data_IF_338355917429
#
_entry.id   IF_338355917429
#
_cell.length_a   1.000
_cell.length_b   1.000
_cell.length_c   1.000
_cell.angle_alpha   90.00
_cell.angle_beta   90.00
_cell.angle_gamma   90.00
#
_symmetry.space_group_name_H-M   'P 1'
#
loop_
_entity.id
_entity.type
_entity.pdbx_description
1 polymer ?
#
# COMPACT_ATOMS: atom_id res chain seq x y z
N UNK A 1 -14.15 -31.45 16.98
CA UNK A 1 -13.86 -30.26 16.36
C UNK A 1 -14.16 -29.04 17.18
N UNK A 2 -12.62 -28.36 17.38
CA UNK A 2 -12.85 -27.55 18.78
C UNK A 2 -13.01 -26.15 18.13
N UNK A 3 -14.08 -25.49 19.60
CA UNK A 3 -14.77 -24.41 18.48
C UNK A 3 -13.54 -23.33 19.24
N UNK A 4 -12.82 -22.38 18.50
CA UNK A 4 -11.64 -21.48 18.88
C UNK A 4 -12.25 -20.34 19.10
N UNK A 5 -12.71 -20.01 20.41
CA UNK A 5 -12.87 -18.63 20.91
C UNK A 5 -11.76 -17.70 21.21
N UNK A 6 -12.20 -16.60 20.14
CA UNK A 6 -11.35 -15.40 19.67
C UNK A 6 -11.91 -14.71 20.77
N UNK A 7 -10.47 -14.61 21.24
CA UNK A 7 -10.60 -13.43 22.73
C UNK A 7 -10.62 -12.09 22.01
N UNK A 8 -11.68 -11.06 22.98
CA UNK A 8 -12.14 -9.74 22.07
C UNK A 8 -10.45 -8.67 22.94
N UNK A 9 -9.71 -7.88 22.07
CA UNK A 9 -8.80 -7.26 22.31
C UNK A 9 -9.61 -6.16 22.79
N UNK A 10 -8.57 -5.51 23.55
CA UNK A 10 -8.79 -4.32 24.56
C UNK A 10 -10.10 -3.32 23.77
N UNK A 11 -10.83 -2.96 24.33
CA UNK A 11 -12.17 -2.18 24.30
C UNK A 11 -12.14 -0.51 24.74
N UNK A 12 -10.54 -0.31 24.90
CA UNK A 12 -10.35 1.04 25.13
C UNK A 12 -9.73 1.91 23.92
N UNK A 13 -9.94 2.11 23.12
CA UNK A 13 -10.03 2.91 21.87
C UNK A 13 -11.06 3.35 21.47
N UNK A 14 -11.91 4.39 21.93
CA UNK A 14 -12.93 5.22 21.87
C UNK A 14 -12.38 6.30 20.72
N UNK A 15 -12.82 6.11 19.21
CA UNK A 15 -12.22 7.13 18.94
C UNK A 15 -13.39 8.27 18.36
N UNK A 16 -13.17 9.60 18.48
CA UNK A 16 -14.00 10.58 18.46
C UNK A 16 -15.18 10.63 17.71
N UNK A 17 -15.53 9.67 16.61
CA UNK A 17 -16.24 9.59 15.53
C UNK A 17 -15.89 8.29 14.98
N UNK A 18 -17.39 7.95 15.38
CA UNK A 18 -17.69 6.87 14.74
C UNK A 18 -18.49 6.37 13.35
N UNK A 19 -17.82 7.67 12.63
CA UNK A 19 -18.37 7.92 11.42
C UNK A 19 -17.69 7.98 10.14
N UNK A 20 -17.55 6.74 9.28
CA UNK A 20 -16.94 7.14 8.03
C UNK A 20 -16.76 8.45 7.05
N UNK A 21 -15.79 8.86 6.73
CA UNK A 21 -16.09 10.15 5.82
C UNK A 21 -17.17 9.94 4.21
N UNK A 22 -17.97 10.86 4.55
CA UNK A 22 -18.93 10.70 3.61
C UNK A 22 -18.32 11.19 2.04
N UNK A 23 -17.52 10.78 1.30
CA UNK A 23 -17.25 10.91 0.05
C UNK A 23 -18.42 10.28 -0.90
N UNK A 24 -18.72 11.33 -2.31
CA UNK A 24 -19.38 11.00 -3.57
C UNK A 24 -18.30 10.95 -4.51
N UNK A 25 -18.33 10.12 -5.36
CA UNK A 25 -17.38 9.58 -6.20
C UNK A 25 -18.33 10.52 -7.32
N UNK A 26 -17.08 11.48 -8.15
CA UNK A 26 -17.90 12.30 -9.20
C UNK A 26 -17.66 11.83 -10.40
N UNK A 27 -18.47 12.15 -11.87
CA UNK A 27 -18.33 11.30 -12.87
C UNK A 27 -17.11 11.40 -13.75
N UNK A 28 -16.14 11.50 -13.34
CA UNK A 28 -14.21 11.09 -13.69
C UNK A 28 -13.78 10.11 -12.41
N UNK A 29 -14.36 9.49 -11.84
CA UNK A 29 -13.41 8.90 -10.55
C UNK A 29 -12.63 9.99 -9.91
N UNK A 30 -12.71 11.23 -9.20
CA UNK A 30 -12.18 12.42 -8.86
C UNK A 30 -12.59 12.24 -7.41
N UNK A 31 -12.09 12.01 -6.07
CA UNK A 31 -12.82 12.06 -4.93
C UNK A 31 -13.18 13.73 -4.88
N UNK A 32 -13.99 14.52 -4.59
CA UNK A 32 -14.05 15.76 -4.14
C UNK A 32 -14.24 15.86 -2.56
N UNK A 33 -13.60 16.56 -1.85
CA UNK A 33 -14.41 16.74 -0.26
C UNK A 33 -15.13 17.60 -0.31
N UNK A 34 -16.10 17.64 0.16
CA UNK A 34 -17.42 18.41 0.24
C UNK A 34 -16.93 18.82 1.42
N UNK A 35 -16.72 20.23 1.16
CA UNK A 35 -16.34 21.62 2.25
C UNK A 35 -17.86 21.83 3.23
N UNK A 36 -17.50 20.99 4.21
CA UNK A 36 -18.60 21.52 5.39
C UNK A 36 -17.12 22.11 6.69
N UNK A 37 -17.03 23.02 6.91
CA UNK A 37 -16.25 23.73 7.98
C UNK A 37 -16.83 22.58 9.72
N UNK A 38 -15.73 21.88 9.88
CA UNK A 38 -15.33 22.27 11.51
C UNK A 38 -14.10 22.67 11.52
N UNK A 39 -13.51 23.75 12.05
CA UNK A 39 -12.49 24.01 12.35
C UNK A 39 -10.88 23.24 12.53
N UNK A 40 -10.47 22.96 11.32
CA UNK A 40 -9.65 21.71 11.49
C UNK A 40 -8.35 22.37 12.11
N UNK A 41 -8.20 21.88 13.47
CA UNK A 41 -7.15 22.11 13.96
C UNK A 41 -6.18 21.14 13.72
N UNK A 42 -4.84 21.97 12.99
CA UNK A 42 -3.84 21.46 11.74
C UNK A 42 -3.20 20.01 12.93
N UNK A 43 -3.10 19.08 11.94
CA UNK A 43 -2.67 18.09 12.96
C UNK A 43 -0.84 18.41 13.33
N UNK A 44 -0.55 19.14 13.58
CA UNK A 44 0.61 19.79 14.22
C UNK A 44 -0.07 20.31 15.37
N UNK A 45 -0.70 21.01 15.66
CA UNK A 45 -1.71 21.47 16.34
C UNK A 45 -2.44 20.24 17.62
N UNK A 46 -2.81 19.66 16.88
CA UNK A 46 -3.44 17.91 17.13
C UNK A 46 -2.22 17.04 18.00
N UNK A 47 -1.05 17.15 17.68
CA UNK A 47 -0.19 16.55 18.17
C UNK A 47 0.23 17.24 19.11
N UNK A 48 0.81 19.03 19.44
CA UNK A 48 1.25 19.90 19.95
C UNK A 48 0.21 19.10 21.18
N UNK A 49 -1.09 19.16 21.49
CA UNK A 49 -2.23 19.30 22.23
C UNK A 49 -2.06 18.03 23.18
N UNK A 50 -1.90 16.66 22.23
CA UNK A 50 -1.65 15.61 22.85
C UNK A 50 -0.37 15.44 23.31
N UNK A 51 1.02 15.80 22.97
CA UNK A 51 2.00 16.06 23.78
C UNK A 51 2.15 16.41 24.72
N UNK A 52 1.60 17.56 24.98
CA UNK A 52 0.45 18.49 26.43
C UNK A 52 0.35 17.93 27.19
N UNK A 53 -0.79 16.95 26.89
CA UNK A 53 -1.65 16.00 27.64
C UNK A 53 -1.04 14.49 28.24
N UNK A 54 0.13 14.08 27.39
CA UNK A 54 0.78 13.10 28.04
C UNK A 54 1.81 13.89 29.15
N UNK A 55 2.50 14.87 28.66
CA UNK A 55 3.38 15.32 29.91
C UNK A 55 2.78 15.77 31.10
N UNK A 56 1.63 16.11 30.65
CA UNK A 56 0.56 16.74 32.16
C UNK A 56 0.04 15.03 32.66
N UNK A 57 -0.01 14.21 32.11
CA UNK A 57 -0.49 12.77 32.62
C UNK A 57 0.92 12.42 33.57
N UNK A 58 2.15 12.30 32.78
CA UNK A 58 3.56 12.02 33.40
C UNK A 58 3.70 12.80 34.70
N UNK A 59 3.16 14.30 34.72
CA UNK A 59 3.32 14.61 36.16
C UNK A 59 2.30 14.40 37.10
N UNK A 60 1.01 13.70 37.08
CA UNK A 60 -0.17 14.02 37.70
C UNK A 60 -0.01 12.15 38.37
N UNK A 61 0.87 11.55 37.93
CA UNK A 61 1.03 9.83 37.96
C UNK A 61 2.73 10.27 38.27
N UNK A 62 3.45 11.14 38.52
CA UNK A 62 4.74 10.53 38.73
C UNK A 62 5.05 9.35 39.69
N UNK A 63 5.83 8.76 39.43
CA UNK A 63 6.10 7.46 40.32
C UNK A 63 7.21 7.87 41.34
N UNK A 64 7.86 9.47 40.59
CA UNK A 64 8.68 9.90 41.88
C UNK A 64 7.98 11.07 43.12
N UNK A 65 6.94 11.53 42.77
CA UNK A 65 5.76 12.41 43.39
C UNK A 65 5.27 11.48 44.52
N UNK A 66 4.92 10.13 44.02
CA UNK A 66 4.25 8.89 44.86
C UNK A 66 5.70 8.58 46.25
N UNK A 67 6.60 8.54 45.63
CA UNK A 67 8.21 7.86 46.36
C UNK A 67 7.94 9.14 47.55
N UNK A 68 8.15 10.36 47.09
CA UNK A 68 8.58 11.31 47.94
C UNK A 68 7.57 11.20 48.98
N UNK A 69 6.10 11.32 48.67
CA UNK A 69 4.69 11.48 49.38
C UNK A 69 5.35 10.07 51.01
N UNK A 70 5.34 8.67 50.03
CA UNK A 70 5.76 7.96 50.55
C UNK A 70 6.64 7.54 51.62
N UNK A 71 8.29 8.01 51.30
CA UNK A 71 9.13 8.43 52.21
C UNK A 71 8.19 9.59 53.55
N UNK A 72 7.90 10.72 53.35
CA UNK A 72 7.82 11.83 54.02
C UNK A 72 6.33 11.19 54.83
N UNK A 73 5.85 10.06 54.65
CA UNK A 73 4.89 9.06 55.51
C UNK A 73 5.71 8.31 56.19
N UNK A 74 6.11 7.71 55.51
CA UNK A 74 7.66 6.69 56.40
C UNK A 74 8.18 7.62 57.97
N UNK A 75 8.59 8.92 57.59
CA UNK A 75 9.25 9.21 57.99
C UNK A 75 8.61 10.33 59.64
N UNK A 76 7.04 10.52 59.23
CA UNK A 76 6.08 10.76 59.81
C UNK A 76 5.75 9.61 61.17
N UNK A 77 5.44 8.65 60.27
CA UNK A 77 4.90 7.17 61.22
C UNK A 77 6.50 7.27 62.35
N UNK A 78 7.66 7.32 61.49
CA UNK A 78 8.88 6.55 62.41
C UNK A 78 8.72 8.05 63.85
N UNK A 79 8.34 9.18 63.27
CA UNK A 79 8.29 10.05 65.09
C UNK A 79 7.29 9.44 65.86
N UNK A 80 5.77 9.41 65.28
CA UNK A 80 4.91 8.81 65.84
C UNK A 80 5.06 7.51 66.91
N UNK A 81 5.55 6.70 66.05
CA UNK A 81 6.86 5.06 66.89
C UNK A 81 7.35 5.78 68.02
N UNK A 82 8.25 6.78 67.87
CA UNK A 82 9.08 7.32 68.95
C UNK A 82 8.44 8.04 69.55
N UNK A 83 7.38 8.87 70.13
CA UNK A 83 6.59 9.26 70.54
C UNK A 83 5.97 8.23 71.55
N UNK A 84 5.45 6.96 71.48
CA UNK A 84 4.93 6.15 71.66
C UNK A 84 5.66 5.63 72.58
N UNK A 85 7.08 5.26 72.12
CA UNK A 85 7.94 4.35 72.98
C UNK A 85 8.05 5.64 74.23
N UNK A 86 7.88 6.92 74.39
CA UNK A 86 8.32 7.58 75.26
C UNK A 86 6.93 7.77 76.00
N UNK A 87 6.01 7.59 75.39
CA UNK A 87 4.68 7.62 76.65
C UNK A 87 4.59 6.70 77.20
N UNK A 88 4.99 5.01 76.45
CA UNK A 88 5.05 3.77 77.02
C UNK A 88 6.10 3.95 78.42
N UNK A 89 7.64 4.76 78.82
CA UNK A 89 8.10 4.88 79.52
C UNK A 89 7.69 6.23 80.60
N UNK A 90 6.94 6.95 80.26
CA UNK A 90 5.94 7.38 81.13
C UNK A 90 4.76 6.45 82.06
N UNK A 91 4.30 5.82 81.59
CA UNK A 91 2.96 5.15 81.65
C UNK A 91 3.51 4.09 82.78
N UNK A 92 5.00 3.70 83.10
CA UNK A 92 5.74 2.93 84.27
C UNK A 92 5.77 3.63 85.20
N UNK A 93 6.26 5.18 85.24
CA UNK A 93 6.36 6.11 85.83
C UNK A 93 5.29 6.50 86.90
N UNK A 94 3.89 6.45 86.11
CA UNK A 94 2.52 6.19 86.50
C UNK A 94 2.14 5.12 87.69
N UNK A 95 2.56 4.48 87.35
CA UNK A 95 2.25 3.07 88.36
C UNK A 95 3.23 3.32 89.58
N UNK A 96 4.34 3.74 89.51
CA UNK A 96 5.27 3.99 90.70
C UNK A 96 4.84 5.43 91.65
N UNK A 97 4.20 6.29 90.86
CA UNK A 97 3.39 7.33 91.43
C UNK A 97 2.35 7.02 92.15
N UNK A 98 1.50 6.33 91.50
CA UNK A 98 0.22 6.15 92.05
C UNK A 98 0.36 4.84 93.61
N UNK A 99 1.36 4.18 93.59
CA UNK A 99 1.77 3.22 94.10
C UNK A 99 1.82 3.97 95.67
N UNK A 100 3.08 4.94 95.43
CA UNK A 100 3.74 5.68 96.52
C UNK A 100 2.49 6.83 97.25
N UNK A 101 1.56 7.04 95.97
CA UNK A 101 0.30 7.73 96.43
C UNK A 101 -0.25 7.17 97.86
N UNK A 102 -0.51 5.91 96.85
CA UNK A 102 -1.50 4.53 98.22
C UNK A 102 -0.66 4.63 99.33
N UNK A 103 0.37 4.24 99.40
CA UNK A 103 1.34 3.90 100.39
C UNK A 103 1.25 5.39 101.67
N UNK A 104 1.06 6.59 101.25
CA UNK A 104 1.39 7.89 102.12
C UNK A 104 -0.12 7.95 102.30
N UNK A 105 -1.16 7.81 101.70
CA UNK A 105 -2.75 8.07 102.21
C UNK A 105 -2.51 6.21 103.53
N UNK A 106 -2.43 5.42 103.13
CA UNK A 106 -2.38 4.36 104.34
C UNK A 106 -1.41 4.77 105.66
N UNK A 107 -0.59 5.22 105.34
CA UNK A 107 0.24 6.14 106.10
C UNK A 107 -0.14 7.26 107.31
N UNK A 108 -1.31 7.83 106.20
CA UNK A 108 -2.00 9.07 106.75
C UNK A 108 -3.49 8.02 107.15
N UNK A 109 -4.01 7.54 106.64
CA UNK A 109 -5.31 6.77 107.47
C UNK A 109 -4.95 6.16 108.95
N UNK A 110 -3.40 5.23 108.83
CA UNK A 110 -3.54 5.00 110.45
C UNK A 110 -3.14 6.31 111.57
N UNK A 111 -3.29 7.18 110.93
CA UNK A 111 -2.84 8.75 111.60
C UNK A 111 -4.01 9.80 111.95
N UNK A 112 -5.03 9.57 111.59
CA UNK A 112 -6.49 9.72 111.83
C UNK A 112 -7.57 9.34 112.04
N UNK A 113 -8.60 10.33 112.47
CA UNK A 113 -9.98 9.52 112.88
C UNK A 113 -11.11 10.48 112.87
N UNK A 114 -12.41 9.66 112.62
CA UNK A 114 -13.32 9.91 112.60
C UNK A 114 -13.80 10.24 110.86
N UNK A 115 -14.05 11.41 110.27
CA UNK A 115 -14.48 11.38 109.17
C UNK A 115 -13.26 11.56 108.05
N UNK A 116 -12.20 12.51 109.21
CA UNK A 116 -10.92 12.48 108.04
C UNK A 116 -10.45 11.10 108.06
N UNK A 117 -10.90 10.23 108.71
CA UNK A 117 -10.00 8.99 108.44
C UNK A 117 -11.46 7.76 107.38
N UNK A 118 -12.48 8.49 106.96
CA UNK A 118 -13.25 8.03 106.09
C UNK A 118 -13.18 8.54 104.69
N UNK A 119 -13.16 9.88 104.91
CA UNK A 119 -12.19 10.80 103.17
C UNK A 119 -10.76 9.74 102.59
N UNK A 120 -9.87 9.46 103.63
CA UNK A 120 -8.64 9.26 103.45
C UNK A 120 -9.14 7.75 102.92
N UNK A 121 -10.23 6.31 103.56
CA UNK A 121 -10.29 5.44 102.78
C UNK A 121 -11.00 5.45 101.47
N UNK A 122 -11.99 6.26 101.08
CA UNK A 122 -12.29 7.17 99.92
C UNK A 122 -11.44 7.20 98.78
N UNK A 123 -10.25 8.46 99.33
CA UNK A 123 -9.06 8.38 98.64
C UNK A 123 -8.41 7.35 98.27
N UNK A 124 -8.36 6.46 98.72
CA UNK A 124 -7.77 5.02 98.85
C UNK A 124 -8.31 4.15 97.67
N UNK A 125 -9.38 3.87 98.24
CA UNK A 125 -10.27 3.08 97.17
C UNK A 125 -10.52 3.85 95.48
N UNK A 126 -10.42 5.36 95.44
CA UNK A 126 -10.19 5.95 94.41
C UNK A 126 -8.72 5.91 93.56
N UNK A 127 -7.70 5.88 94.34
CA UNK A 127 -6.60 5.79 93.88
C UNK A 127 -6.20 4.17 93.21
N UNK A 128 -6.61 3.09 93.89
CA UNK A 128 -7.00 2.01 93.42
C UNK A 128 -7.78 1.88 92.44
N UNK A 129 -9.07 2.20 92.18
CA UNK A 129 -9.64 2.19 90.99
C UNK A 129 -8.66 3.00 89.48
N UNK A 130 -8.12 4.19 90.14
CA UNK A 130 -7.17 4.51 88.70
C UNK A 130 -5.71 3.44 88.74
N UNK A 131 -5.40 3.09 89.32
CA UNK A 131 -4.62 1.62 88.79
C UNK A 131 -4.94 0.80 88.15
N UNK A 132 -5.88 0.16 88.27
CA UNK A 132 -6.63 -1.02 87.61
C UNK A 132 -7.27 -0.25 86.20
N UNK A 133 -7.76 0.91 85.92
CA UNK A 133 -7.90 1.67 84.84
C UNK A 133 -6.37 1.59 83.92
N UNK A 134 -5.85 2.27 84.82
CA UNK A 134 -4.51 1.56 84.07
C UNK A 134 -3.82 1.04 83.65
N UNK A 135 -4.11 -0.11 84.38
CA UNK A 135 -3.19 -1.15 84.28
C UNK A 135 -4.44 -2.15 82.53
N UNK A 136 -5.86 -1.52 82.80
CA UNK A 136 -6.54 -1.95 81.50
C UNK A 136 -6.14 -1.40 80.29
N UNK A 137 -5.77 -0.12 79.96
CA UNK A 137 -6.05 0.60 79.52
C UNK A 137 -4.00 0.16 78.69
N UNK A 138 -3.26 0.36 79.57
CA UNK A 138 -1.63 -0.59 79.11
C UNK A 138 -2.23 -1.78 78.54
N UNK A 139 -3.06 -2.20 79.30
CA UNK A 139 -3.09 -4.17 78.41
C UNK A 139 -3.81 -4.06 76.65
N UNK A 140 -4.52 -3.12 76.95
CA UNK A 140 -5.38 -2.70 75.59
C UNK A 140 -4.35 -1.68 74.45
N UNK A 141 -3.12 -0.94 74.54
CA UNK A 141 -2.44 -0.73 74.41
C UNK A 141 -1.19 -1.67 73.85
N UNK A 142 -1.03 -2.62 74.60
CA UNK A 142 -0.27 -3.51 74.31
C UNK A 142 -0.57 -4.31 73.42
N UNK A 143 -1.86 -4.56 73.11
CA UNK A 143 -2.79 -5.62 72.16
C UNK A 143 -2.89 -4.79 71.15
N UNK A 144 -2.92 -3.69 71.08
CA UNK A 144 -2.83 -2.80 69.62
C UNK A 144 -1.51 -3.14 69.10
N UNK A 145 -0.70 -2.37 69.65
CA UNK A 145 0.76 -2.80 69.04
C UNK A 145 1.25 -3.59 68.56
N UNK A 146 0.55 -4.97 69.38
CA UNK A 146 1.07 -6.35 68.60
C UNK A 146 -0.14 -6.41 67.18
N UNK A 147 -1.05 -5.94 67.29
CA UNK A 147 -1.69 -6.37 65.77
C UNK A 147 -1.47 -5.13 65.03
N UNK A 148 -1.27 -3.67 64.76
CA UNK A 148 -0.63 -3.05 64.26
C UNK A 148 1.03 -3.80 63.92
N UNK A 149 1.48 -4.32 64.64
CA UNK A 149 2.76 -5.22 64.32
C UNK A 149 2.67 -6.01 62.89
N UNK A 150 1.35 -6.69 63.37
CA UNK A 150 0.94 -7.60 62.10
C UNK A 150 0.45 -6.95 61.04
N UNK A 151 -0.17 -5.93 60.82
CA UNK A 151 -0.16 -5.07 59.62
C UNK A 151 0.73 -4.41 59.42
N UNK A 152 1.89 -4.04 59.84
CA UNK A 152 3.01 -3.57 59.22
C UNK A 152 3.48 -4.86 58.71
N UNK A 153 3.68 -6.17 59.14
CA UNK A 153 4.56 -7.06 58.29
C UNK A 153 3.47 -7.36 57.30
N UNK A 154 2.59 -7.43 57.28
CA UNK A 154 1.52 -7.62 55.76
C UNK A 154 1.76 -6.59 54.83
N UNK A 155 1.32 -5.31 55.29
CA UNK A 155 1.75 -4.58 54.42
C UNK A 155 3.28 -4.19 53.37
N UNK A 156 4.33 -4.40 54.48
CA UNK A 156 5.76 -4.75 53.97
C UNK A 156 5.82 -6.02 53.02
N UNK A 157 4.67 -7.45 53.24
CA UNK A 157 5.07 -8.22 52.41
C UNK A 157 4.22 -8.08 51.12
N UNK A 158 2.75 -6.90 51.30
CA UNK A 158 2.00 -6.60 50.24
C UNK A 158 2.98 -5.74 49.14
N UNK A 159 3.88 -4.76 49.62
CA UNK A 159 4.32 -3.80 49.17
C UNK A 159 5.85 -4.62 48.01
N UNK A 160 6.10 -5.68 48.76
CA UNK A 160 7.26 -6.63 47.88
C UNK A 160 6.86 -7.14 47.05
N UNK A 161 6.09 -7.77 47.62
CA UNK A 161 5.14 -8.82 46.61
C UNK A 161 4.61 -7.39 45.09
N UNK A 162 3.70 -6.87 45.66
CA UNK A 162 3.82 -5.50 44.17
C UNK A 162 4.99 -5.15 43.58
N UNK A 163 5.82 -5.10 43.93
CA UNK A 163 7.07 -4.59 43.46
C UNK A 163 7.71 -5.91 42.78
N UNK A 164 7.77 -6.85 42.95
CA UNK A 164 7.96 -7.94 42.02
C UNK A 164 7.33 -8.36 40.95
N UNK A 165 5.85 -8.67 40.88
CA UNK A 165 5.28 -8.23 40.11
C UNK A 165 4.95 -6.85 38.93
N UNK A 166 5.43 -5.96 39.33
CA UNK A 166 5.87 -4.73 38.03
C UNK A 166 7.07 -5.05 37.67
N UNK A 167 8.40 -5.71 38.16
CA UNK A 167 9.44 -6.00 37.96
C UNK A 167 9.43 -7.18 36.34
N UNK A 168 8.75 -8.02 37.14
CA UNK A 168 8.18 -8.78 35.97
C UNK A 168 7.62 -8.84 34.87
N UNK A 169 6.58 -7.58 35.14
CA UNK A 169 5.62 -7.30 33.90
C UNK A 169 6.74 -6.69 33.25
N UNK A 170 7.45 -5.70 33.88
CA UNK A 170 8.39 -4.70 33.13
C UNK A 170 9.64 -5.76 32.16
N UNK A 171 10.06 -6.94 32.60
CA UNK A 171 11.11 -7.77 32.19
C UNK A 171 10.26 -8.53 30.90
N UNK A 172 8.87 -8.67 31.49
CA UNK A 172 7.90 -9.37 30.33
C UNK A 172 7.71 -8.18 29.43
N UNK A 173 7.58 -7.12 29.15
CA UNK A 173 7.17 -5.77 28.29
C UNK A 173 8.39 -5.80 27.78
N UNK A 174 9.76 -5.82 28.35
CA UNK A 174 11.03 -5.31 27.48
C UNK A 174 11.27 -6.25 26.63
N UNK A 175 10.68 -7.88 26.81
CA UNK A 175 11.07 -9.17 26.08
C UNK A 175 10.18 -8.96 24.85
N UNK A 176 9.33 -8.39 24.66
CA UNK A 176 7.91 -8.37 24.00
C UNK A 176 8.32 -7.22 22.98
N UNK A 177 9.02 -6.14 23.47
CA UNK A 177 9.10 -5.13 22.80
C UNK A 177 10.38 -5.69 21.56
N UNK A 178 11.56 -6.16 22.73
CA UNK A 178 13.04 -6.86 21.84
C UNK A 178 12.18 -7.60 20.75
N UNK A 179 11.59 -9.02 20.56
CA UNK A 179 10.88 -9.45 19.78
C UNK A 179 10.47 -8.61 18.58
N UNK A 180 9.55 -8.27 19.00
CA UNK A 180 8.96 -6.95 17.98
C UNK A 180 10.43 -6.19 17.00
N UNK A 181 11.18 -5.58 17.76
CA UNK A 181 12.06 -4.77 17.34
C UNK A 181 12.65 -6.22 16.22
N UNK A 182 13.52 -6.97 16.98
CA UNK A 182 13.78 -8.71 15.76
C UNK A 182 12.71 -8.79 14.80
N UNK A 183 12.02 -8.90 15.03
CA UNK A 183 11.07 -9.19 13.84
C UNK A 183 11.29 -8.16 12.28
N UNK A 184 10.92 -6.78 13.31
CA UNK A 184 10.91 -5.38 12.28
C UNK A 184 12.19 -5.45 11.29
N UNK A 185 13.22 -5.62 12.54
CA UNK A 185 14.88 -6.21 11.76
C UNK A 185 14.81 -6.95 10.53
N UNK A 186 13.99 -8.05 10.81
CA UNK A 186 13.89 -9.36 10.09
C UNK A 186 13.28 -8.86 8.51
N UNK A 187 12.41 -7.97 8.49
CA UNK A 187 11.39 -7.61 7.40
C UNK A 187 11.87 -6.53 6.86
N UNK A 188 12.88 -5.44 7.63
CA UNK A 188 13.52 -4.63 7.32
C UNK A 188 15.01 -5.22 6.22
N UNK A 189 15.71 -6.43 6.51
CA UNK A 189 16.53 -6.94 5.59
C UNK A 189 16.63 -7.86 4.63
N UNK A 190 14.97 -8.27 4.59
CA UNK A 190 14.20 -9.21 3.79
C UNK A 190 13.82 -8.30 2.75
N UNK A 191 13.26 -6.91 3.02
CA UNK A 191 12.72 -5.99 2.05
C UNK A 191 14.10 -5.34 1.41
N UNK A 192 15.06 -5.07 1.79
CA UNK A 192 16.39 -4.71 1.40
C UNK A 192 16.82 -5.56 0.39
N UNK A 193 17.00 -7.41 0.87
CA UNK A 193 17.56 -8.18 -0.29
C UNK A 193 16.84 -8.29 -1.34
N UNK A 194 15.52 -8.08 -1.41
CA UNK A 194 14.60 -7.88 -2.46
C UNK A 194 14.80 -6.54 -3.66
N UNK A 195 14.79 -5.59 -2.65
CA UNK A 195 14.81 -4.51 -3.48
C UNK A 195 16.09 -4.58 -4.10
N UNK A 196 17.23 -4.68 -3.73
CA UNK A 196 18.98 -5.26 -4.25
C UNK A 196 18.45 -6.25 -5.53
N UNK A 197 17.80 -7.86 -5.25
CA UNK A 197 17.59 -8.45 -6.67
C UNK A 197 16.66 -7.78 -7.38
N UNK A 198 16.10 -7.48 -7.11
CA UNK A 198 14.46 -6.23 -8.44
C UNK A 198 16.06 -5.54 -9.04
N UNK A 199 16.73 -4.86 -8.28
CA UNK A 199 17.42 -3.74 -8.85
C UNK A 199 18.55 -4.63 -10.20
N UNK A 200 19.18 -5.61 -9.41
CA UNK A 200 20.07 -6.61 -10.23
C UNK A 200 19.18 -7.12 -11.29
N UNK A 201 17.70 -7.31 -11.21
CA UNK A 201 17.16 -8.12 -12.54
C UNK A 201 16.71 -7.37 -13.93
N UNK A 202 16.22 -6.29 -13.11
CA UNK A 202 15.89 -4.86 -13.86
C UNK A 202 17.37 -4.25 -15.06
N UNK A 203 18.33 -4.67 -14.22
CA UNK A 203 19.80 -4.28 -15.17
C UNK A 203 20.36 -4.79 -16.12
N UNK A 204 20.00 -6.61 -15.59
CA UNK A 204 19.99 -7.97 -16.75
C UNK A 204 19.28 -7.90 -17.46
N UNK A 205 17.36 -7.80 -17.22
CA UNK A 205 16.63 -7.63 -18.45
C UNK A 205 17.08 -5.95 -19.42
N UNK A 206 17.59 -4.97 -19.25
CA UNK A 206 17.88 -3.74 -19.85
C UNK A 206 19.28 -4.10 -20.74
N UNK A 207 19.86 -5.25 -20.04
CA UNK A 207 21.74 -5.33 -20.41
C UNK A 207 21.01 -6.47 -21.84
N UNK A 208 20.28 -7.22 -21.81
CA UNK A 208 19.45 -8.74 -22.48
C UNK A 208 18.76 -7.99 -23.65
N UNK A 209 17.71 -6.80 -23.60
CA UNK A 209 16.90 -5.90 -24.17
C UNK A 209 18.32 -5.59 -25.16
N UNK A 210 18.88 -4.88 -24.71
CA UNK A 210 20.12 -3.88 -25.66
C UNK A 210 21.00 -4.86 -26.82
N UNK A 211 21.25 -6.07 -26.42
CA UNK A 211 22.09 -7.24 -26.95
C UNK A 211 21.16 -7.56 -28.16
N UNK A 212 19.59 -7.75 -28.06
CA UNK A 212 18.47 -8.20 -28.54
C UNK A 212 18.48 -7.60 -29.77
N UNK A 213 18.56 -5.70 -29.24
CA UNK A 213 18.65 -4.33 -30.26
C UNK A 213 19.34 -4.67 -31.31
N UNK A 214 20.48 -4.49 -30.73
CA UNK A 214 21.34 -4.31 -31.48
C UNK A 214 21.79 -6.07 -32.75
N UNK A 215 21.26 -7.14 -32.06
CA UNK A 215 21.38 -8.38 -32.43
C UNK A 215 20.01 -8.12 -34.02
N UNK A 216 19.08 -7.66 -33.75
CA UNK A 216 18.01 -7.59 -34.64
C UNK A 216 18.74 -6.51 -35.80
N UNK A 217 18.88 -5.56 -35.34
CA UNK A 217 19.76 -4.46 -36.18
C UNK A 217 21.29 -4.93 -36.97
N UNK A 218 21.28 -5.70 -36.26
CA UNK A 218 23.08 -6.82 -37.55
C UNK A 218 22.25 -7.50 -38.60
N UNK A 219 20.95 -8.21 -38.16
CA UNK A 219 20.15 -9.20 -38.89
C UNK A 219 19.78 -8.32 -40.09
N UNK A 220 19.20 -7.01 -39.84
CA UNK A 220 18.18 -6.19 -40.66
C UNK A 220 19.34 -6.07 -41.46
N UNK A 221 20.59 -5.36 -41.20
CA UNK A 221 21.65 -5.03 -41.97
C UNK A 221 22.33 -5.89 -43.07
N UNK A 222 22.27 -6.68 -42.57
CA UNK A 222 22.74 -8.26 -43.42
C UNK A 222 21.83 -8.21 -44.42
N UNK A 223 20.17 -8.62 -44.35
CA UNK A 223 19.28 -9.21 -44.92
C UNK A 223 18.68 -8.19 -45.92
N UNK A 224 19.25 -6.44 -45.69
CA UNK A 224 18.38 -5.97 -46.41
C UNK A 224 18.87 -5.34 -48.00
N UNK A 225 19.95 -5.59 -47.92
CA UNK A 225 20.94 -5.85 -48.90
C UNK A 225 20.75 -7.02 -50.22
N UNK A 226 19.98 -7.99 -49.27
CA UNK A 226 20.47 -9.33 -50.18
C UNK A 226 19.16 -9.91 -51.22
N UNK A 227 18.23 -8.40 -50.27
CA UNK A 227 16.58 -8.58 -51.03
C UNK A 227 16.32 -8.26 -52.33
N UNK A 228 17.18 -6.99 -52.28
CA UNK A 228 17.45 -6.19 -53.46
C UNK A 228 18.22 -6.91 -54.56
N UNK A 229 19.36 -7.38 -54.61
CA UNK A 229 20.27 -8.19 -55.07
C UNK A 229 19.45 -9.37 -55.51
N UNK A 230 18.39 -10.05 -54.63
CA UNK A 230 18.10 -11.12 -55.61
C UNK A 230 16.92 -10.52 -56.48
N UNK A 231 15.94 -9.78 -55.91
CA UNK A 231 14.98 -8.83 -57.09
C UNK A 231 15.36 -8.79 -58.67
N UNK A 232 17.41 -8.06 -58.22
CA UNK A 232 18.09 -7.61 -59.30
C UNK A 232 18.50 -9.04 -60.48
N UNK A 233 18.27 -9.85 -59.32
CA UNK A 233 18.95 -11.29 -60.69
C UNK A 233 17.65 -11.65 -61.54
N UNK A 234 16.32 -11.78 -60.21
CA UNK A 234 14.97 -11.63 -61.02
C UNK A 234 14.84 -10.99 -62.23
N UNK A 235 14.77 -9.63 -62.24
CA UNK A 235 14.44 -8.61 -63.52
C UNK A 235 15.66 -9.10 -64.48
N UNK A 236 16.63 -9.41 -64.35
CA UNK A 236 17.96 -9.79 -65.13
C UNK A 236 16.88 -10.78 -65.91
N UNK A 237 16.76 -11.72 -65.66
CA UNK A 237 16.11 -13.24 -65.87
C UNK A 237 15.01 -13.29 -66.63
N UNK A 238 14.15 -11.87 -66.21
CA UNK A 238 12.76 -11.51 -67.12
C UNK A 238 13.27 -10.56 -67.95
N UNK A 239 14.31 -10.00 -68.21
CA UNK A 239 14.54 -9.50 -69.65
C UNK A 239 14.82 -10.17 -70.60
N UNK A 240 16.26 -11.12 -69.83
CA UNK A 240 16.64 -11.91 -70.84
C UNK A 240 15.67 -12.90 -71.51
N UNK A 241 14.59 -13.24 -71.26
CA UNK A 241 13.60 -14.04 -71.18
C UNK A 241 12.99 -13.11 -72.35
N UNK A 242 12.56 -11.76 -71.85
CA UNK A 242 11.29 -10.65 -72.67
C UNK A 242 12.24 -10.23 -73.92
N UNK A 243 13.70 -10.76 -73.93
CA UNK A 243 14.59 -10.56 -74.99
C UNK A 243 14.58 -11.87 -76.30
N UNK A 244 14.84 -12.83 -75.73
CA UNK A 244 14.13 -14.14 -76.64
C UNK A 244 12.71 -13.77 -76.95
N UNK A 245 12.07 -13.81 -76.39
CA UNK A 245 9.93 -13.68 -77.20
C UNK A 245 10.03 -13.26 -77.51
N UNK A 246 10.93 -11.69 -77.54
CA UNK A 246 10.98 -10.00 -78.48
C UNK A 246 11.14 -10.99 -79.85
N UNK A 247 12.82 -11.70 -79.84
CA UNK A 247 13.51 -11.93 -81.14
C UNK A 247 12.34 -13.08 -82.08
N UNK A 248 11.82 -14.05 -81.26
CA UNK A 248 11.03 -15.08 -81.63
C UNK A 248 9.71 -14.10 -82.28
N UNK A 249 8.92 -13.33 -81.49
CA UNK A 249 8.10 -12.03 -82.36
C UNK A 249 8.27 -11.96 -83.46
N UNK A 250 9.08 -10.96 -83.48
CA UNK A 250 9.55 -10.31 -85.18
C UNK A 250 9.90 -11.27 -86.09
N UNK A 251 10.62 -12.26 -85.46
CA UNK A 251 10.70 -13.65 -86.32
C UNK A 251 9.37 -14.24 -86.92
N UNK A 252 8.58 -14.45 -86.20
CA UNK A 252 7.47 -14.45 -86.73
C UNK A 252 6.37 -13.81 -87.45
N UNK A 253 6.48 -12.35 -87.12
CA UNK A 253 6.06 -11.33 -87.79
C UNK A 253 6.89 -11.21 -89.22
N UNK A 254 8.01 -11.63 -89.41
CA UNK A 254 8.40 -11.54 -91.07
C UNK A 254 8.01 -13.08 -91.71
N UNK A 255 7.96 -14.11 -90.83
CA UNK A 255 7.42 -14.95 -91.81
C UNK A 255 6.26 -15.21 -91.99
N UNK A 256 5.37 -14.29 -91.41
CA UNK A 256 3.93 -14.39 -91.31
C UNK A 256 3.63 -13.41 -92.77
N UNK A 257 4.99 -12.24 -92.85
CA UNK A 257 5.10 -11.16 -93.65
C UNK A 257 5.32 -12.24 -95.34
N UNK A 258 6.35 -12.98 -95.08
CA UNK A 258 6.98 -13.91 -96.22
C UNK A 258 5.18 -14.55 -96.63
N UNK A 259 4.96 -15.15 -95.65
CA UNK A 259 3.79 -16.32 -96.08
C UNK A 259 2.36 -15.52 -96.97
N UNK A 260 2.54 -14.11 -96.15
CA UNK A 260 1.60 -13.21 -97.29
C UNK A 260 1.80 -12.81 -98.15
N UNK A 261 3.06 -12.76 -98.76
CA UNK A 261 3.90 -12.54 -100.22
C UNK A 261 3.76 -13.62 -101.04
N UNK A 262 3.24 -14.55 -100.32
CA UNK A 262 3.35 -16.73 -101.28
C UNK A 262 2.11 -16.90 -101.57
N UNK A 263 0.82 -16.08 -101.15
CA UNK A 263 -0.28 -16.69 -101.22
C UNK A 263 -0.60 -15.47 -102.69
N UNK A 264 -0.68 -16.74 -103.92
CA UNK A 264 -0.94 -15.96 -105.53
C UNK A 264 -2.29 -15.52 -105.47
N UNK A 265 -2.49 -14.14 -104.80
CA UNK A 265 -4.13 -13.21 -105.03
C UNK A 265 -3.31 -12.76 -106.18
N UNK A 266 -4.28 -13.36 -107.32
CA UNK A 266 -4.89 -12.24 -108.86
C UNK A 266 -4.43 -11.47 -108.33
N UNK A 267 -3.77 -10.58 -109.09
CA UNK A 267 -3.11 -8.66 -109.14
C UNK A 267 -4.61 -8.49 -109.13
N UNK A 268 -5.62 -7.95 -108.29
CA UNK A 268 -6.68 -6.79 -108.94
C UNK A 268 -6.02 -5.91 -109.35
N UNK A 269 -5.94 -5.47 -110.62
CA UNK A 269 -5.36 -4.42 -111.30
C UNK A 269 -6.15 -2.84 -110.44
N UNK A 270 -7.59 -3.07 -109.90
CA UNK A 270 -7.87 -1.98 -109.18
C UNK A 270 -8.47 -2.34 -107.22
N UNK A 271 -7.81 -1.46 -106.60
CA UNK A 271 -8.23 -1.31 -105.52
C UNK A 271 -8.71 -0.56 -104.29
N UNK A 272 -9.48 -0.88 -103.63
CA UNK A 272 -10.55 0.42 -102.49
C UNK A 272 -9.90 0.63 -101.64
N UNK A 273 -8.99 2.45 -101.56
CA UNK A 273 -8.90 3.13 -100.66
C UNK A 273 -10.04 3.79 -99.77
N UNK A 274 -9.43 3.49 -98.48
CA UNK A 274 -10.46 4.54 -97.96
C UNK A 274 -10.68 3.69 -96.04
N UNK A 275 -11.20 4.43 -95.66
CA UNK A 275 -11.48 3.86 -94.39
C UNK A 275 -12.98 3.23 -94.22
N UNK A 276 -13.18 1.87 -93.91
CA UNK A 276 -14.58 0.98 -93.95
C UNK A 276 -15.35 1.64 -92.82
N UNK A 277 -15.56 2.84 -92.33
CA UNK A 277 -15.97 3.41 -91.03
C UNK A 277 -17.28 4.27 -91.53
N UNK A 278 -18.43 4.40 -91.01
CA UNK A 278 -19.79 5.13 -91.54
C UNK A 278 -19.36 7.04 -91.59
N UNK A 279 -19.31 7.53 -92.35
CA UNK A 279 -19.26 8.90 -92.54
C UNK A 279 -17.75 9.04 -93.31
N UNK A 280 -16.92 8.24 -94.04
CA UNK A 280 -15.82 8.25 -94.88
C UNK A 280 -16.23 7.97 -95.93
N UNK A 281 -15.55 8.08 -97.02
CA UNK A 281 -15.50 7.40 -98.48
C UNK A 281 -14.79 7.10 -98.84
N UNK A 282 -15.17 6.18 -99.98
CA UNK A 282 -14.08 5.05 -100.20
C UNK A 282 -14.15 4.79 -101.88
N UNK A 283 -12.51 5.30 -102.43
CA UNK A 283 -12.76 5.26 -104.00
C UNK A 283 -12.00 3.91 -104.58
N UNK A 284 -11.70 3.91 -105.88
CA UNK A 284 -10.96 3.04 -106.37
C UNK A 284 -9.69 3.55 -106.84
N UNK A 285 -8.76 3.24 -106.71
CA UNK A 285 -7.70 3.66 -107.28
C UNK A 285 -6.95 2.11 -108.08
N UNK A 286 -6.18 2.37 -109.04
CA UNK A 286 -5.53 1.53 -109.90
C UNK A 286 -4.32 1.15 -109.28
N UNK A 287 -4.11 -0.19 -109.57
CA UNK A 287 -2.66 -1.02 -108.75
C UNK A 287 -1.21 -0.93 -109.70
N UNK A 288 -1.64 -0.56 -110.90
CA UNK A 288 -0.66 -0.32 -111.84
C UNK A 288 -0.65 1.16 -112.79
N UNK A 289 0.49 1.49 -113.55
CA UNK A 289 0.60 2.36 -114.33
C UNK A 289 0.06 2.14 -115.74
N UNK A 290 0.15 1.06 -115.75
CA UNK A 290 -1.11 0.23 -117.10
C UNK A 290 -2.35 0.46 -117.03
N UNK A 291 -2.28 0.60 -115.92
CA UNK A 291 -4.05 -0.03 -115.70
C UNK A 291 -5.04 1.59 -116.83
N UNK A 292 -6.37 1.16 -117.49
CA UNK A 292 -7.17 2.34 -118.17
C UNK A 292 -7.85 3.01 -117.35
N UNK A 293 -8.23 4.47 -117.60
CA UNK A 293 -8.48 5.78 -116.76
C UNK A 293 -10.25 4.97 -116.54
N UNK A 294 -10.39 5.35 -114.80
CA UNK A 294 -11.56 4.45 -114.34
C UNK A 294 -12.66 5.30 -114.94
N UNK A 295 -12.65 6.67 -115.61
CA UNK A 295 -13.43 7.47 -116.63
C UNK A 295 -14.13 6.56 -117.51
N UNK A 296 -13.20 5.59 -117.96
CA UNK A 296 -13.91 4.22 -119.19
C UNK A 296 -14.61 3.67 -118.67
N UNK A 297 -15.01 3.06 -117.89
CA UNK A 297 -15.71 2.33 -116.96
C UNK A 297 -16.82 2.32 -116.40
N UNK A 298 -17.70 1.57 -116.41
CA UNK A 298 -19.08 2.03 -115.99
C UNK A 298 -18.84 0.92 -114.61
N UNK A 299 -18.57 1.51 -113.25
CA UNK A 299 -18.93 1.30 -112.08
C UNK A 299 -20.00 1.18 -111.56
N UNK A 300 -20.41 -0.17 -110.43
CA UNK A 300 -21.83 -0.19 -109.71
C UNK A 300 -21.19 -0.99 -108.56
N UNK A 301 -21.76 0.31 -107.44
CA UNK A 301 -21.36 -0.07 -105.80
C UNK A 301 -22.60 -1.35 -105.49
N UNK A 302 -21.81 -2.06 -104.89
CA UNK A 302 -22.80 -3.07 -104.20
C UNK A 302 -22.87 -3.26 -102.67
N UNK A 303 -23.76 -2.91 -102.13
CA UNK A 303 -24.21 -3.34 -100.26
C UNK A 303 -24.35 -5.09 -100.09
N UNK A 304 -24.27 -5.58 -99.16
CA UNK A 304 -24.09 -7.27 -98.45
C UNK A 304 -25.91 -7.08 -97.85
N UNK A 305 -26.47 -7.54 -98.24
CA UNK A 305 -27.79 -7.65 -97.74
C UNK A 305 -27.43 -8.80 -96.78
N UNK A 306 -28.23 -8.61 -95.27
CA UNK A 306 -27.87 -8.83 -93.19
C UNK A 306 -27.98 -10.57 -93.62
N UNK A 307 -29.20 -10.88 -94.77
CA UNK A 307 -29.20 -12.29 -94.67
C UNK A 307 -28.91 -12.97 -96.12
N UNK A 308 -27.89 -13.85 -95.92
CA UNK A 308 -27.74 -14.79 -97.46
C UNK A 308 -26.93 -14.06 -98.66
N UNK A 309 -26.15 -13.37 -98.15
CA UNK A 309 -25.21 -13.00 -98.84
C UNK A 309 -25.14 -12.55 -100.55
N UNK A 310 -26.66 -12.06 -100.75
CA UNK A 310 -26.69 -11.66 -102.19
C UNK A 310 -26.83 -9.89 -102.24
N UNK A 311 -25.59 -9.89 -103.10
CA UNK A 311 -25.34 -8.52 -103.53
C UNK A 311 -26.60 -7.92 -103.92
N UNK A 312 -26.50 -6.26 -103.46
CA UNK A 312 -27.80 -5.22 -103.76
C UNK A 312 -27.17 -4.64 -104.68
N UNK A 313 -27.04 -3.93 -105.57
CA UNK A 313 -26.12 -2.58 -106.32
C UNK A 313 -27.46 -1.55 -105.85
N UNK A 314 -26.96 -0.52 -105.41
CA UNK A 314 -26.48 0.80 -104.88
C UNK A 314 -27.14 1.51 -106.15
N UNK A 315 -28.50 2.52 -106.51
CA UNK A 315 -28.70 2.88 -108.17
C UNK A 315 -28.75 4.20 -107.29
N UNK A 316 -27.75 4.97 -108.47
CA UNK A 316 -27.49 6.64 -108.69
C UNK A 316 -26.16 6.30 -107.62
N UNK A 317 -25.17 5.78 -107.41
CA UNK A 317 -23.97 6.54 -107.06
C UNK A 317 -22.56 6.06 -108.51
#
# INVERSE_FOLDING_TARGET
MQQDAAWPVSADVVFHSSRFPNYKIGVNNQTSELTEDPKVVSMKEMVARETTQLLDHEKRLSVRDLASKFEKGLAAAAKLSDEARLKGAASLEKHVLLKKLRDALEALGGRVAGRNKDDVEEAISMVEALAVQLTEREGELIQEKAEVKKLTSFLKQASEDAKKLLDEERAFARAEIENARAAVQRVEEALQEFEEMARASGKQDLDELMKEVQEARRIKMLHQPSKVMDMEHELRALRAQFEEKSKYSIKLQKELALRKSGDGTTQNSYEIDGTEALGSFLKILPCSSDALDISKFSIQWHRLACEGGKKEPISGI
#
